data_IF_312224262119
#
_entry.id   IF_312224262119
#
_cell.length_a   1.000
_cell.length_b   1.000
_cell.length_c   1.000
_cell.angle_alpha   90.00
_cell.angle_beta   90.00
_cell.angle_gamma   90.00
#
_symmetry.space_group_name_H-M   'P 1'
#
loop_
_entity.id
_entity.type
_entity.pdbx_description
1 polymer ?
#
# COMPACT_ATOMS: atom_id res chain seq x y z
N UNK A 1 -4.56 18.65 43.64
CA UNK A 1 -4.24 17.49 41.99
C UNK A 1 -4.22 16.47 42.24
N UNK A 2 -4.86 15.00 42.30
CA UNK A 2 -4.90 13.90 41.86
C UNK A 2 -3.95 14.03 41.29
N UNK A 3 -2.60 13.12 40.55
CA UNK A 3 -1.67 12.65 39.97
C UNK A 3 -2.60 11.39 38.95
N UNK A 4 -2.77 11.06 37.96
CA UNK A 4 -2.95 9.69 37.45
C UNK A 4 -2.04 8.63 37.88
N UNK A 5 -2.73 7.35 38.54
CA UNK A 5 -1.89 6.36 38.71
C UNK A 5 -1.00 5.55 37.63
N UNK A 6 0.31 5.21 37.47
CA UNK A 6 0.95 4.73 36.72
C UNK A 6 -0.02 4.04 35.50
N UNK A 7 -0.78 3.18 36.03
CA UNK A 7 -1.55 2.18 35.16
C UNK A 7 -2.57 2.79 35.01
N UNK A 8 -3.35 3.88 35.26
CA UNK A 8 -4.18 4.99 34.53
C UNK A 8 -4.03 5.53 33.34
N UNK A 9 -2.33 5.85 33.36
CA UNK A 9 -1.65 6.63 32.32
C UNK A 9 -1.76 5.40 31.75
N UNK A 10 -1.10 4.10 31.75
CA UNK A 10 -0.95 2.64 30.78
C UNK A 10 -2.29 2.67 30.11
N UNK A 11 -3.32 2.27 30.80
CA UNK A 11 -4.65 2.22 30.22
C UNK A 11 -5.06 3.37 28.79
N UNK A 12 -4.51 4.48 29.51
CA UNK A 12 -5.17 5.23 28.38
C UNK A 12 -4.32 5.57 27.20
N UNK A 13 -2.74 4.62 27.27
CA UNK A 13 -2.16 5.23 26.42
C UNK A 13 -2.58 3.91 25.42
N UNK A 14 -2.52 2.54 25.62
CA UNK A 14 -3.30 1.30 25.54
C UNK A 14 -5.04 1.91 24.64
N UNK A 15 -5.50 2.37 25.03
CA UNK A 15 -6.86 2.78 24.79
C UNK A 15 -6.37 3.77 23.21
N UNK A 16 -5.41 4.92 23.10
CA UNK A 16 -5.06 5.63 22.31
C UNK A 16 -4.56 4.26 20.79
N UNK A 17 -3.48 3.59 21.51
CA UNK A 17 -3.15 2.73 20.30
C UNK A 17 -4.01 2.10 19.78
N UNK A 18 -5.15 1.53 20.50
CA UNK A 18 -6.52 0.68 19.62
C UNK A 18 -7.66 1.41 18.75
N UNK A 19 -7.45 3.14 19.05
CA UNK A 19 -7.79 4.03 18.18
C UNK A 19 -7.22 4.29 17.39
N UNK A 20 -5.60 4.33 17.32
CA UNK A 20 -4.89 4.76 16.03
C UNK A 20 -4.64 3.55 15.30
N UNK A 21 -5.41 1.93 15.45
CA UNK A 21 -5.33 0.34 15.14
C UNK A 21 -6.27 0.76 14.25
N UNK A 22 -7.52 1.13 14.98
CA UNK A 22 -8.96 1.35 14.18
C UNK A 22 -8.64 2.11 12.19
N UNK A 23 -7.84 3.52 12.75
CA UNK A 23 -6.92 4.18 11.55
C UNK A 23 -5.97 3.34 10.63
N UNK A 24 -5.35 2.56 10.95
CA UNK A 24 -3.90 1.69 10.51
C UNK A 24 -5.19 0.82 9.46
N UNK A 25 -6.35 -0.23 10.23
CA UNK A 25 -7.09 -0.86 9.32
C UNK A 25 -8.44 -0.35 7.95
N UNK A 26 -8.41 0.91 8.43
CA UNK A 26 -9.17 2.42 7.43
C UNK A 26 -8.18 1.85 6.26
N UNK A 27 -7.13 2.70 6.33
CA UNK A 27 -6.18 3.08 5.54
C UNK A 27 -5.79 2.05 4.69
N UNK A 28 -5.52 0.91 5.53
CA UNK A 28 -5.11 -0.57 4.78
C UNK A 28 -5.90 -0.92 3.57
N UNK A 29 -7.91 -1.43 4.53
CA UNK A 29 -8.22 -1.58 3.24
C UNK A 29 -8.61 -0.60 1.96
N UNK A 30 -8.22 0.63 2.26
CA UNK A 30 -8.25 1.79 1.25
C UNK A 30 -7.22 1.94 0.22
N UNK A 31 -6.02 0.93 0.57
CA UNK A 31 -4.92 0.76 -0.53
C UNK A 31 -5.53 -0.55 -1.17
N UNK A 32 -5.69 -1.61 -0.69
CA UNK A 32 -6.23 -3.06 -0.74
C UNK A 32 -6.81 -2.18 -2.03
N UNK A 33 -7.94 -1.63 -1.87
CA UNK A 33 -9.14 -1.41 -2.59
C UNK A 33 -8.63 -0.66 -4.10
N UNK A 34 -7.99 0.28 -3.72
CA UNK A 34 -6.99 0.79 -4.84
C UNK A 34 -6.29 0.20 -5.94
N UNK A 35 -5.59 -1.04 -4.88
CA UNK A 35 -4.93 -1.81 -6.12
C UNK A 35 -5.46 -2.69 -6.58
N UNK A 36 -6.46 -3.09 -6.09
CA UNK A 36 -7.23 -4.38 -6.95
C UNK A 36 -7.55 -3.25 -7.81
N UNK A 37 -8.56 -2.07 -7.95
CA UNK A 37 -8.93 -1.41 -8.56
C UNK A 37 -8.05 -1.20 -9.83
N UNK A 38 -6.97 -0.69 -9.06
CA UNK A 38 -5.52 -1.02 -10.45
C UNK A 38 -5.20 -1.57 -11.34
N UNK A 39 -5.01 -3.06 -10.79
CA UNK A 39 -4.79 -4.21 -11.24
C UNK A 39 -6.30 -4.25 -12.39
N UNK A 40 -7.42 -3.87 -12.08
CA UNK A 40 -8.31 -4.22 -12.76
C UNK A 40 -8.05 -3.12 -13.83
N UNK A 41 -7.88 -1.77 -13.60
CA UNK A 41 -7.98 -1.00 -14.78
C UNK A 41 -6.52 -1.31 -15.77
N UNK A 42 -6.01 -2.24 -15.35
CA UNK A 42 -4.71 -2.87 -16.38
C UNK A 42 -4.90 -4.23 -17.16
N UNK A 43 -6.33 -4.81 -17.12
CA UNK A 43 -6.49 -6.15 -17.72
C UNK A 43 -7.02 -6.14 -18.90
N UNK A 44 -6.30 -6.77 -19.54
CA UNK A 44 -6.79 -6.81 -20.88
C UNK A 44 -5.98 -6.19 -21.85
N UNK A 45 -4.41 -5.32 -21.47
CA UNK A 45 -3.72 -4.64 -22.11
C UNK A 45 -3.12 -5.21 -23.26
N UNK A 46 -2.99 -6.46 -23.33
CA UNK A 46 -1.99 -7.30 -23.78
C UNK A 46 -2.21 -7.24 -25.53
N UNK A 47 -3.79 -7.31 -25.67
CA UNK A 47 -4.83 -7.69 -27.28
C UNK A 47 -4.40 -6.24 -27.81
N UNK A 48 -4.41 -5.02 -26.65
CA UNK A 48 -3.97 -3.72 -27.47
C UNK A 48 -2.14 -3.80 -27.94
N UNK A 49 -1.65 -4.17 -27.34
CA UNK A 49 0.00 -4.13 -27.45
C UNK A 49 0.33 -5.07 -28.43
N UNK A 50 -0.53 -6.29 -28.49
CA UNK A 50 0.17 -7.14 -29.72
C UNK A 50 -0.55 -6.56 -30.63
N UNK A 51 -1.91 -6.05 -30.64
CA UNK A 51 -2.57 -5.40 -32.54
C UNK A 51 -0.65 -4.42 -32.50
N UNK A 52 -0.18 -3.87 -31.88
CA UNK A 52 0.87 -2.62 -32.25
C UNK A 52 2.16 -3.51 -32.88
N UNK A 53 2.44 -4.67 -32.11
CA UNK A 53 3.35 -5.42 -32.71
C UNK A 53 3.56 -5.97 -34.17
N UNK A 54 1.97 -6.28 -34.49
CA UNK A 54 1.31 -6.96 -35.96
C UNK A 54 1.70 -6.19 -36.74
N UNK A 55 2.47 -4.85 -36.87
CA UNK A 55 3.00 -3.80 -37.69
C UNK A 55 2.29 -3.99 -39.25
N UNK A 56 1.29 -3.30 -39.73
CA UNK A 56 1.21 -3.08 -40.49
C UNK A 56 1.10 -1.53 -40.95
N UNK A 57 2.21 -0.98 -41.95
CA UNK A 57 2.45 0.00 -42.17
C UNK A 57 1.60 1.01 -42.91
N UNK A 58 0.06 0.24 -42.98
CA UNK A 58 -1.09 1.07 -44.16
C UNK A 58 -1.77 0.95 -42.74
N UNK A 59 -2.28 0.57 -41.44
CA UNK A 59 -2.98 0.65 -40.62
C UNK A 59 -2.72 1.37 -39.48
N UNK A 60 -3.74 2.79 -39.36
CA UNK A 60 -3.72 4.00 -37.79
C UNK A 60 -3.61 3.34 -36.43
N UNK A 61 -2.71 3.08 -35.93
CA UNK A 61 -2.75 2.44 -34.38
C UNK A 61 -2.96 3.51 -33.35
N UNK A 62 -3.21 4.49 -34.13
CA UNK A 62 -3.46 5.73 -32.66
C UNK A 62 -4.60 5.10 -31.76
N UNK A 63 -5.77 4.55 -32.52
CA UNK A 63 -6.73 4.24 -31.50
C UNK A 63 -6.36 3.32 -30.28
N UNK A 64 -5.15 2.57 -30.57
CA UNK A 64 -4.86 1.68 -29.42
C UNK A 64 -3.70 1.73 -28.81
N UNK A 65 -2.89 3.17 -29.07
CA UNK A 65 -2.25 4.09 -28.20
C UNK A 65 -2.96 4.78 -27.29
N UNK A 66 -4.25 5.18 -27.64
CA UNK A 66 -5.35 6.10 -26.42
C UNK A 66 -5.82 5.35 -25.64
N UNK A 67 -6.16 3.70 -26.19
CA UNK A 67 -6.59 2.71 -25.01
C UNK A 67 -5.92 2.21 -24.07
N UNK A 68 -4.51 1.99 -24.61
CA UNK A 68 -3.73 1.82 -23.52
C UNK A 68 -2.79 3.20 -22.68
N UNK A 69 -3.22 4.30 -22.97
CA UNK A 69 -2.96 5.30 -22.35
C UNK A 69 -4.15 6.20 -21.23
N UNK A 70 -5.52 5.08 -21.62
CA UNK A 70 -6.32 5.03 -20.88
C UNK A 70 -6.17 4.04 -19.69
N UNK A 71 -5.62 2.82 -19.99
CA UNK A 71 -5.51 2.08 -19.03
C UNK A 71 -4.29 2.24 -18.15
N UNK A 72 -3.16 2.85 -18.87
CA UNK A 72 -2.00 3.84 -17.92
C UNK A 72 -2.14 4.48 -16.60
N UNK A 73 -2.86 5.57 -17.22
CA UNK A 73 -3.06 6.56 -16.88
C UNK A 73 -4.29 6.83 -15.80
N UNK A 74 -5.98 5.32 -16.05
CA UNK A 74 -6.14 5.15 -14.76
C UNK A 74 -5.70 4.20 -13.78
N UNK A 75 -4.80 3.29 -13.95
CA UNK A 75 -3.66 2.41 -13.20
C UNK A 75 -2.80 3.10 -12.14
N UNK A 76 -2.17 4.41 -12.90
CA UNK A 76 -1.34 5.26 -12.18
C UNK A 76 -2.13 6.56 -11.23
N UNK A 77 -3.20 6.28 -11.68
CA UNK A 77 -3.53 7.52 -10.74
C UNK A 77 -4.01 6.66 -9.38
N UNK A 78 -4.78 5.14 -9.48
CA UNK A 78 -5.07 4.38 -8.66
C UNK A 78 -3.64 3.96 -7.68
N UNK A 79 -2.82 3.79 -7.98
CA UNK A 79 -1.47 3.27 -7.83
C UNK A 79 -1.57 5.00 -7.04
N UNK A 80 -0.95 6.35 -7.35
CA UNK A 80 -0.82 6.79 -6.29
C UNK A 80 -1.42 7.26 -5.51
N UNK A 81 -3.45 6.95 -5.39
CA UNK A 81 -4.14 6.30 -4.04
C UNK A 81 -3.51 5.48 -3.02
N UNK A 82 -3.33 4.40 -3.98
CA UNK A 82 -2.91 3.40 -3.11
C UNK A 82 -1.47 3.60 -2.39
N UNK A 83 -0.33 4.46 -2.35
CA UNK A 83 1.06 4.91 -2.06
C UNK A 83 0.07 5.75 -1.66
N UNK A 84 -0.75 7.34 -1.04
CA UNK A 84 -0.86 7.80 0.01
C UNK A 84 -1.72 6.96 1.26
N UNK A 85 -2.37 6.14 0.77
CA UNK A 85 -3.13 5.42 2.11
C UNK A 85 -2.22 4.66 2.80
N UNK A 86 -1.39 3.92 1.88
CA UNK A 86 -0.02 3.33 2.64
C UNK A 86 1.18 4.03 3.39
N UNK A 87 0.80 5.17 3.07
CA UNK A 87 1.90 6.58 3.84
C UNK A 87 1.08 6.82 5.17
N UNK A 88 -0.06 6.94 5.28
CA UNK A 88 -1.52 7.00 5.93
C UNK A 88 -1.26 5.84 7.09
N UNK A 89 -1.45 4.45 6.75
CA UNK A 89 -1.05 3.68 7.50
C UNK A 89 0.14 3.32 7.95
N UNK A 90 1.56 4.19 7.33
CA UNK A 90 2.35 3.50 8.44
C UNK A 90 2.60 4.87 9.22
N UNK A 91 1.77 6.20 9.07
CA UNK A 91 1.83 6.81 9.74
C UNK A 91 1.43 6.73 11.30
N UNK A 92 -0.47 6.07 10.76
CA UNK A 92 -0.81 5.33 11.79
C UNK A 92 -0.18 4.15 12.94
N UNK A 93 0.22 3.47 12.16
CA UNK A 93 1.41 2.20 13.13
C UNK A 93 2.80 2.97 13.74
N UNK A 94 3.11 4.04 13.51
CA UNK A 94 4.05 4.66 13.95
C UNK A 94 3.45 5.30 15.34
N UNK A 95 1.88 5.60 15.16
CA UNK A 95 1.55 6.32 16.50
C UNK A 95 1.13 5.35 17.47
N UNK A 96 0.47 4.36 16.88
CA UNK A 96 0.24 2.77 17.57
C UNK A 96 1.67 2.25 18.97
N UNK A 97 2.60 2.51 17.68
CA UNK A 97 4.45 2.31 18.01
C UNK A 97 4.69 3.11 19.51
N UNK A 98 4.63 4.13 19.66
CA UNK A 98 4.45 5.15 20.30
C UNK A 98 3.47 5.35 21.53
N UNK A 99 2.23 5.22 21.72
CA UNK A 99 1.28 4.36 22.13
C UNK A 99 1.50 3.42 22.92
N UNK A 100 2.15 2.20 22.15
CA UNK A 100 2.78 1.27 23.14
C UNK A 100 3.85 1.30 24.03
N UNK A 101 4.50 2.60 23.51
CA UNK A 101 5.96 2.39 24.58
C UNK A 101 5.31 3.14 25.54
N UNK A 102 4.60 4.06 25.56
CA UNK A 102 4.29 5.18 26.69
C UNK A 102 3.49 4.45 27.60
N UNK A 103 2.40 3.05 27.33
CA UNK A 103 2.12 2.42 28.28
C UNK A 103 3.24 1.41 28.78
N UNK A 104 4.18 0.54 28.14
CA UNK A 104 5.42 0.30 28.76
C UNK A 104 6.41 0.98 29.65
N UNK A 105 6.49 2.49 29.43
CA UNK A 105 6.38 3.12 30.67
C UNK A 105 5.76 3.27 31.57
N UNK A 106 4.40 3.04 31.45
CA UNK A 106 4.05 3.64 32.59
C UNK A 106 3.37 2.69 33.60
N UNK A 107 3.43 1.05 33.00
CA UNK A 107 2.63 -0.14 33.23
C UNK A 107 3.92 -0.27 34.56
N UNK A 108 2.57 -0.67 35.99
CA UNK A 108 3.22 -0.75 37.26
C UNK A 108 3.79 -2.45 37.09
N UNK A 109 4.78 -2.79 37.93
CA UNK A 109 5.26 -3.94 37.79
C UNK A 109 4.40 -5.26 38.20
N UNK A 110 3.32 -4.80 38.81
CA UNK A 110 2.22 -6.03 39.29
C UNK A 110 1.23 -6.85 38.11
N UNK A 111 1.51 -5.83 37.30
CA UNK A 111 0.65 -6.25 36.33
C UNK A 111 1.76 -6.83 34.89
N UNK A 112 2.13 -7.66 34.94
CA UNK A 112 3.23 -8.55 34.39
C UNK A 112 2.31 -8.98 33.34
N UNK A 113 1.34 -9.40 33.24
CA UNK A 113 0.43 -9.75 32.21
C UNK A 113 0.37 -8.67 30.95
N UNK A 114 -0.33 -7.48 31.26
CA UNK A 114 -0.32 -6.57 30.35
C UNK A 114 1.01 -5.82 29.99
N UNK A 115 2.18 -6.05 30.79
CA UNK A 115 3.45 -5.32 30.17
C UNK A 115 3.99 -6.88 29.39
N UNK A 116 3.90 -7.90 29.08
CA UNK A 116 3.81 -9.00 28.33
C UNK A 116 3.25 -8.50 27.14
N UNK A 117 2.13 -8.11 27.18
CA UNK A 117 1.14 -7.77 26.02
C UNK A 117 1.93 -6.79 25.10
N UNK A 118 2.03 -5.83 25.91
CA UNK A 118 2.61 -4.70 25.35
C UNK A 118 3.95 -4.86 24.77
N UNK A 119 4.64 -5.76 25.16
CA UNK A 119 5.78 -6.21 24.71
C UNK A 119 5.92 -6.68 23.28
N UNK A 120 4.61 -8.22 23.10
CA UNK A 120 4.67 -8.59 22.07
C UNK A 120 3.79 -7.67 21.08
N UNK A 121 3.19 -6.56 21.40
CA UNK A 121 2.46 -5.51 20.24
C UNK A 121 4.05 -4.82 19.93
N UNK A 122 4.75 -4.25 20.71
CA UNK A 122 6.19 -3.76 20.32
C UNK A 122 6.81 -4.32 19.72
N UNK A 123 6.59 -5.26 19.74
CA UNK A 123 7.63 -6.20 18.34
C UNK A 123 7.05 -6.55 17.50
N UNK A 124 5.47 -6.65 17.16
CA UNK A 124 4.73 -6.55 16.15
C UNK A 124 4.63 -5.50 15.30
N UNK A 125 5.03 -4.15 16.18
CA UNK A 125 5.34 -2.64 15.52
C UNK A 125 6.63 -2.82 14.70
N UNK A 126 7.06 -2.91 15.63
CA UNK A 126 8.82 -3.42 14.98
C UNK A 126 8.73 -4.12 13.67
N UNK A 127 8.08 -5.23 13.29
CA UNK A 127 7.68 -6.78 12.56
C UNK A 127 7.40 -5.68 11.00
N UNK A 128 5.92 -4.52 11.47
CA UNK A 128 5.33 -4.11 10.53
C UNK A 128 6.33 -2.56 9.92
N UNK A 129 6.90 -2.03 10.62
CA UNK A 129 7.88 -1.12 10.10
C UNK A 129 8.85 -1.53 9.24
N UNK A 130 9.33 -2.87 10.06
CA UNK A 130 10.83 -3.31 9.35
C UNK A 130 10.31 -4.17 7.53
N UNK A 131 9.04 -4.66 7.59
CA UNK A 131 8.98 -5.93 6.38
C UNK A 131 7.58 -5.38 5.90
N UNK A 132 6.36 -4.89 6.07
CA UNK A 132 5.02 -4.62 5.73
C UNK A 132 5.07 -3.21 5.34
N UNK A 133 5.32 -2.54 5.96
CA UNK A 133 5.26 -0.91 5.16
C UNK A 133 6.10 -0.59 4.02
N UNK A 134 7.37 -0.68 4.06
CA UNK A 134 8.09 -0.50 2.72
C UNK A 134 7.69 -0.77 1.60
N UNK A 135 7.04 -2.07 1.41
CA UNK A 135 6.50 -2.81 0.29
C UNK A 135 5.10 -2.30 -0.28
N UNK A 136 4.37 -2.05 0.91
CA UNK A 136 2.66 -0.87 0.67
C UNK A 136 3.34 0.17 -0.07
N UNK A 137 4.49 0.69 0.43
CA UNK A 137 4.77 2.65 -0.01
C UNK A 137 5.00 2.57 -1.24
N UNK A 138 6.24 1.56 -1.30
CA UNK A 138 6.97 1.90 -2.57
C UNK A 138 6.36 0.52 -3.64
N UNK A 139 5.92 -0.22 -3.34
CA UNK A 139 5.68 -0.76 -4.85
C UNK A 139 4.42 -0.20 -5.83
N UNK A 140 3.52 0.79 -5.06
CA UNK A 140 2.80 2.13 -5.42
C UNK A 140 3.07 3.02 -5.84
N UNK A 141 4.21 3.09 -5.19
CA UNK A 141 4.90 4.67 -5.79
C UNK A 141 5.53 4.35 -7.01
N UNK A 142 6.66 3.30 -7.35
CA UNK A 142 6.93 2.31 -8.45
C UNK A 142 5.81 2.61 -9.48
N UNK A 143 4.65 1.52 -9.10
CA UNK A 143 3.94 1.36 -10.39
C UNK A 143 3.44 2.82 -11.00
N UNK A 144 3.06 3.72 -9.90
CA UNK A 144 2.76 5.02 -10.62
C UNK A 144 3.54 5.79 -11.18
N UNK A 145 5.03 5.09 -11.09
CA UNK A 145 6.28 5.99 -12.13
C UNK A 145 6.11 5.11 -13.16
N UNK A 146 6.32 4.26 -13.29
CA UNK A 146 6.00 3.17 -14.19
C UNK A 146 5.15 3.02 -15.49
N UNK A 147 3.69 3.30 -14.96
CA UNK A 147 2.75 3.51 -15.19
C UNK A 147 2.40 4.64 -16.28
N UNK A 148 3.15 5.69 -15.41
CA UNK A 148 2.36 7.38 -15.13
C UNK A 148 3.56 7.76 -16.45
N UNK A 149 5.03 8.47 -15.76
CA UNK A 149 5.84 9.21 -16.43
C UNK A 149 6.12 7.92 -17.73
N UNK A 150 6.37 6.54 -17.03
CA UNK A 150 7.39 5.89 -17.81
C UNK A 150 7.04 4.85 -18.82
N UNK A 151 5.59 5.31 -18.47
CA UNK A 151 4.83 4.83 -20.62
C UNK A 151 4.45 5.93 -21.17
N UNK A 152 4.28 6.86 -20.97
CA UNK A 152 3.53 8.32 -21.67
C UNK A 152 4.71 8.51 -23.04
N UNK A 153 6.08 8.21 -22.82
CA UNK A 153 6.54 8.88 -24.29
C UNK A 153 6.10 8.07 -25.57
N UNK A 154 6.16 6.63 -25.05
CA UNK A 154 6.24 5.73 -25.66
C UNK A 154 4.46 5.51 -26.23
N UNK A 155 3.69 5.73 -25.59
CA UNK A 155 1.77 6.12 -25.71
C UNK A 155 2.07 6.88 -26.82
N UNK A 156 2.63 8.03 -26.32
CA UNK A 156 2.70 9.36 -27.32
C UNK A 156 3.19 9.12 -28.70
N UNK A 157 4.08 8.30 -29.11
CA UNK A 157 4.65 7.73 -30.13
C UNK A 157 3.83 7.34 -31.07
N UNK A 158 2.99 6.31 -30.29
CA UNK A 158 2.38 5.63 -31.23
C UNK A 158 0.69 6.27 -31.49
N UNK A 159 0.37 7.26 -30.27
CA UNK A 159 -0.95 8.07 -30.18
C UNK A 159 -0.70 8.49 -32.02
N UNK A 160 0.28 9.79 -32.27
CA UNK A 160 0.81 10.59 -32.75
C UNK A 160 1.11 10.33 -33.88
N UNK A 161 0.87 9.03 -34.43
CA UNK A 161 0.99 7.72 -35.47
C UNK A 161 1.44 8.97 -36.65
N UNK A 162 2.77 9.06 -37.36
CA UNK A 162 3.34 9.53 -38.15
C UNK A 162 2.98 8.43 -39.48
N UNK A 163 2.47 8.37 -40.15
CA UNK A 163 2.04 7.18 -41.21
C UNK A 163 3.50 6.57 -41.89
N UNK A 164 4.04 5.54 -42.12
CA UNK A 164 5.31 5.10 -42.65
C UNK A 164 6.33 4.59 -41.74
N UNK A 165 5.85 5.01 -40.17
CA UNK A 165 6.64 4.39 -39.23
C UNK A 165 6.81 3.39 -38.45
N UNK A 166 7.75 2.41 -38.40
CA UNK A 166 7.85 1.23 -37.76
C UNK A 166 7.80 1.70 -36.24
N UNK A 167 6.33 1.41 -35.59
CA UNK A 167 6.18 1.56 -34.20
C UNK A 167 6.02 0.43 -33.30
N UNK A 168 6.16 -0.74 -34.31
CA UNK A 168 6.51 -1.96 -33.48
C UNK A 168 7.46 -2.49 -32.93
N UNK A 169 8.79 -1.46 -32.72
CA UNK A 169 10.20 -1.56 -32.21
C UNK A 169 9.55 -1.01 -30.49
N UNK A 170 8.32 -0.56 -30.11
CA UNK A 170 8.28 -0.31 -28.74
C UNK A 170 7.17 -1.01 -27.99
N UNK A 171 6.45 -1.60 -28.98
CA UNK A 171 5.45 -2.83 -28.24
C UNK A 171 5.99 -3.35 -27.47
N UNK A 172 7.24 -4.28 -27.51
CA UNK A 172 7.99 -5.09 -26.11
C UNK A 172 7.95 -4.26 -24.86
N UNK A 173 8.63 -3.00 -25.14
CA UNK A 173 8.55 -1.79 -24.09
C UNK A 173 7.44 -1.71 -23.31
N UNK A 174 6.18 -1.53 -24.07
CA UNK A 174 5.59 -0.79 -23.92
C UNK A 174 4.42 -2.90 -22.45
N UNK A 175 4.80 -3.06 -23.25
CA UNK A 175 3.99 -4.75 -22.97
C UNK A 175 4.73 -4.68 -21.66
N UNK A 176 6.36 -4.80 -21.57
CA UNK A 176 7.05 -5.36 -20.10
C UNK A 176 6.67 -3.84 -19.25
N UNK A 177 6.36 -2.96 -19.60
CA UNK A 177 6.16 -1.68 -18.40
C UNK A 177 4.64 -2.05 -17.86
N UNK A 178 4.00 -2.25 -18.56
CA UNK A 178 2.20 -2.98 -18.05
C UNK A 178 2.72 -3.87 -16.80
N UNK A 179 3.33 -4.95 -17.40
CA UNK A 179 3.41 -6.29 -16.65
C UNK A 179 4.52 -5.74 -15.54
N UNK A 180 5.88 -4.78 -15.71
CA UNK A 180 6.39 -4.49 -14.45
C UNK A 180 5.35 -3.55 -13.71
N UNK A 181 4.07 -2.95 -13.90
CA UNK A 181 3.30 -2.09 -12.80
C UNK A 181 2.36 -2.81 -12.33
N UNK A 182 2.13 -3.90 -13.01
CA UNK A 182 1.27 -5.04 -12.43
C UNK A 182 2.01 -5.56 -11.33
N UNK A 183 2.90 -6.33 -11.62
CA UNK A 183 3.79 -6.86 -10.49
C UNK A 183 3.96 -6.46 -9.21
N UNK A 184 4.60 -4.43 -9.24
CA UNK A 184 4.73 -3.70 -8.75
C UNK A 184 3.74 -3.44 -7.60
N UNK A 185 2.33 -3.43 -8.25
CA UNK A 185 1.30 -3.09 -7.48
C UNK A 185 0.95 -4.90 -6.98
N UNK A 186 0.82 -5.93 -7.44
CA UNK A 186 0.70 -7.42 -6.60
C UNK A 186 1.45 -7.20 -5.30
N UNK A 187 2.99 -7.09 -5.84
CA UNK A 187 3.92 -6.91 -4.47
C UNK A 187 3.22 -6.17 -3.13
N UNK A 188 2.56 -4.85 -3.62
CA UNK A 188 1.98 -3.71 -2.57
C UNK A 188 0.83 -4.64 -1.57
N UNK A 189 -0.34 -5.29 -2.69
CA UNK A 189 -1.32 -6.08 -2.29
C UNK A 189 -0.97 -7.26 -1.38
N UNK A 190 0.73 -7.88 -1.71
CA UNK A 190 1.06 -8.39 -0.22
C UNK A 190 1.17 -8.33 0.93
N UNK A 191 2.09 -6.94 0.74
CA UNK A 191 1.71 -5.92 2.18
C UNK A 191 1.38 -5.55 2.60
N UNK A 192 0.36 -5.79 2.14
CA UNK A 192 -1.90 -5.41 2.83
C UNK A 192 -1.70 -6.53 3.44
N UNK A 193 -1.95 -7.49 3.44
CA UNK A 193 -1.98 -8.64 3.41
C UNK A 193 -1.31 -8.57 5.01
N UNK A 194 0.62 -8.39 5.07
CA UNK A 194 0.96 -8.52 6.32
C UNK A 194 0.29 -7.60 7.38
N UNK A 195 -0.20 -6.46 6.71
CA UNK A 195 -0.31 -5.23 7.46
C UNK A 195 -1.41 -5.70 8.08
N UNK A 196 -2.68 -6.24 7.76
CA UNK A 196 -3.95 -6.82 8.16
C UNK A 196 -3.56 -7.97 9.00
N UNK A 197 -2.48 -8.59 8.85
CA UNK A 197 -2.30 -9.96 9.90
C UNK A 197 -1.94 -9.32 11.36
N UNK A 198 -0.81 -8.43 10.93
CA UNK A 198 -0.36 -7.84 12.11
C UNK A 198 -0.88 -7.06 12.89
N UNK A 199 -1.96 -6.48 12.19
CA UNK A 199 -2.95 -5.13 12.92
C UNK A 199 -3.91 -6.08 14.04
N UNK A 200 -4.44 -7.51 13.11
CA UNK A 200 -5.25 -8.48 14.30
C UNK A 200 -4.57 -8.98 15.92
N UNK A 201 -2.83 -9.55 15.25
CA UNK A 201 -2.08 -9.19 16.54
C UNK A 201 -1.87 -8.19 17.61
N UNK A 202 -1.71 -6.97 16.76
CA UNK A 202 -1.54 -5.67 17.82
C UNK A 202 -3.24 -5.62 18.40
N UNK A 203 -4.31 -5.88 18.02
CA UNK A 203 -5.88 -5.99 18.34
C UNK A 203 -5.58 -7.53 19.99
N UNK A 204 -5.31 -8.15 19.41
CA UNK A 204 -5.12 -9.17 20.48
C UNK A 204 -4.77 -8.57 21.58
N UNK A 205 -2.96 -8.33 21.17
CA UNK A 205 -2.12 -8.19 22.46
C UNK A 205 -2.50 -7.16 23.05
N UNK A 206 -3.64 -5.55 22.53
CA UNK A 206 -3.83 -4.42 23.35
C UNK A 206 -4.93 -4.76 24.01
N UNK A 207 -6.06 -5.30 23.27
CA UNK A 207 -7.06 -5.86 24.02
C UNK A 207 -7.13 -6.77 25.59
N UNK A 208 -5.74 -7.51 25.93
CA UNK A 208 -5.49 -8.22 26.22
C UNK A 208 -4.40 -6.99 27.61
N UNK A 209 -3.50 -6.39 26.80
CA UNK A 209 -3.40 -5.35 28.39
C UNK A 209 -4.16 -4.52 28.39
N UNK A 210 -5.07 -4.19 27.71
CA UNK A 210 -6.35 -2.95 28.30
C UNK A 210 -7.11 -3.80 29.45
N UNK A 211 -7.20 -5.14 29.10
CA UNK A 211 -8.44 -5.95 30.30
C UNK A 211 -7.75 -6.34 31.92
N UNK A 212 -6.24 -6.27 31.61
CA UNK A 212 -5.13 -6.44 32.66
C UNK A 212 -4.90 -5.33 33.74
N UNK A 213 -5.27 -4.30 32.98
CA UNK A 213 -4.97 -2.76 33.45
C UNK A 213 -6.22 -2.18 34.07
N UNK A 214 -7.50 -2.73 33.66
CA UNK A 214 -8.51 -2.31 34.07
C UNK A 214 -8.71 -3.18 35.49
N UNK A 215 -8.11 -4.26 35.88
CA UNK A 215 -8.43 -4.90 37.12
C UNK A 215 -7.99 -4.43 38.18
#
# INVERSE_FOLDING_TARGET
MIRPSGNSQALAAVDAALAALSSVRTHNDEADRAGQEALAALDGYEPHVRTIEFDRPDRDVSAEGRALRSKSEGSAALSEEGAVHGLETAHDVSQVGESVDRALAAVDSNHWRARQALQQAAAEVGFLNRYSLPGLTEGFALSQETLGAGLSPYLTEVEEDAPGRDVGRFADKIGGRFELGADQIRHSQVSVLLVEDGSDKLQEYLDTARADLAR
#
